data_IF_423965115777
#
_entry.id   IF_423965115777
#
_cell.length_a   1.000
_cell.length_b   1.000
_cell.length_c   1.000
_cell.angle_alpha   90.00
_cell.angle_beta   90.00
_cell.angle_gamma   90.00
#
_symmetry.space_group_name_H-M   'P 1'
#
loop_
_entity.id
_entity.type
_entity.pdbx_description
1 polymer ?
#
# COMPACT_ATOMS: atom_id res chain seq x y z
N UNK A 1 14.62 10.22 34.56
CA UNK A 1 14.69 8.81 34.13
C UNK A 1 15.73 8.35 32.75
N UNK A 2 16.65 8.32 32.74
CA UNK A 2 17.27 8.04 32.06
C UNK A 2 17.50 6.32 31.45
N UNK A 3 16.53 6.19 30.41
CA UNK A 3 16.32 4.66 29.79
C UNK A 3 17.58 4.18 29.22
N UNK A 4 18.35 3.74 29.46
CA UNK A 4 19.79 2.80 28.81
C UNK A 4 18.95 2.40 26.95
N UNK A 5 19.51 3.44 26.37
CA UNK A 5 18.74 3.38 25.23
C UNK A 5 20.41 2.70 24.70
N UNK A 6 20.08 1.72 24.36
CA UNK A 6 21.33 0.83 23.89
C UNK A 6 21.64 1.78 22.92
N UNK A 7 22.99 1.84 22.69
CA UNK A 7 23.68 2.34 21.38
C UNK A 7 24.19 1.56 20.07
N UNK A 8 23.16 1.19 19.53
CA UNK A 8 23.48 -0.01 18.04
C UNK A 8 24.14 0.18 17.38
N UNK A 9 25.52 1.35 17.17
CA UNK A 9 26.55 1.90 16.17
C UNK A 9 26.18 1.58 14.98
N UNK A 10 27.02 0.73 13.91
CA UNK A 10 26.25 0.73 12.82
C UNK A 10 25.37 0.15 12.80
N UNK A 11 24.81 -1.17 13.32
CA UNK A 11 23.45 -1.72 12.78
C UNK A 11 22.20 -0.29 13.20
N UNK A 12 22.39 0.50 14.00
CA UNK A 12 21.10 1.58 13.49
C UNK A 12 21.18 2.29 12.54
N UNK A 13 22.45 2.66 11.78
CA UNK A 13 22.28 2.92 10.42
C UNK A 13 21.81 1.90 9.24
N UNK A 14 22.02 0.54 9.27
CA UNK A 14 21.87 -0.05 8.26
C UNK A 14 20.04 -0.29 8.61
N UNK A 15 19.39 -0.37 10.22
CA UNK A 15 18.08 -0.42 10.30
C UNK A 15 17.39 0.96 10.00
N UNK A 16 17.79 2.07 9.62
CA UNK A 16 17.43 3.12 9.39
C UNK A 16 17.56 3.32 7.75
N UNK A 17 17.82 2.54 7.15
CA UNK A 17 18.43 3.00 5.37
C UNK A 17 17.64 1.75 5.27
N UNK A 18 17.35 0.43 6.08
CA UNK A 18 16.10 -0.50 5.64
C UNK A 18 14.46 0.22 6.03
N UNK A 19 14.37 0.70 6.94
CA UNK A 19 13.17 1.41 7.28
C UNK A 19 12.86 2.46 5.65
N UNK A 20 14.07 3.15 5.16
CA UNK A 20 13.58 3.92 4.37
C UNK A 20 13.49 3.16 2.86
N UNK A 21 14.16 2.57 2.45
CA UNK A 21 13.76 1.38 1.58
C UNK A 21 12.60 0.61 1.72
N UNK A 22 11.82 -0.14 2.93
CA UNK A 22 10.99 -0.61 2.68
C UNK A 22 9.88 0.80 3.15
N UNK A 23 9.79 1.79 3.09
CA UNK A 23 8.93 2.51 3.04
C UNK A 23 8.36 3.30 1.37
N UNK A 24 9.93 2.66 0.60
CA UNK A 24 9.96 3.27 -0.73
C UNK A 24 9.01 2.35 -1.55
N UNK A 25 9.54 1.01 -1.28
CA UNK A 25 8.54 0.12 -2.16
C UNK A 25 7.16 0.22 -1.48
N UNK A 26 6.24 0.48 -0.05
CA UNK A 26 5.02 0.60 0.27
C UNK A 26 4.65 1.81 -0.25
N UNK A 27 5.31 2.41 -0.66
CA UNK A 27 5.00 3.96 -1.52
C UNK A 27 4.98 3.42 -3.39
N UNK A 28 5.63 2.80 -3.67
CA UNK A 28 5.59 2.48 -5.45
C UNK A 28 4.52 1.47 -5.61
N UNK A 29 4.16 0.21 -3.89
CA UNK A 29 2.97 -0.81 -4.52
C UNK A 29 1.41 -0.07 -4.35
N UNK A 30 1.49 1.30 -3.62
CA UNK A 30 0.30 1.87 -3.30
C UNK A 30 -0.04 2.65 -4.62
N UNK A 31 1.09 3.57 -5.25
CA UNK A 31 0.63 4.10 -6.14
C UNK A 31 0.40 3.23 -7.51
N UNK A 32 0.97 2.27 -7.54
CA UNK A 32 0.44 1.11 -8.33
C UNK A 32 -0.69 0.52 -8.17
N UNK A 33 -1.11 0.35 -6.76
CA UNK A 33 -2.89 -0.11 -6.39
C UNK A 33 -3.35 0.74 -7.39
N UNK A 34 -3.61 2.19 -6.80
CA UNK A 34 -4.01 3.24 -7.74
C UNK A 34 -4.16 3.53 -8.75
N UNK A 35 -2.85 3.38 -9.32
CA UNK A 35 -3.32 3.30 -10.87
C UNK A 35 -3.97 1.97 -11.46
N UNK A 36 -3.75 0.61 -10.70
CA UNK A 36 -4.75 0.08 -11.37
C UNK A 36 -5.88 0.18 -10.80
N UNK A 37 -6.31 0.70 -9.79
CA UNK A 37 -7.69 0.92 -9.73
C UNK A 37 -8.79 2.16 -10.53
N UNK A 38 -7.79 3.35 -10.60
CA UNK A 38 -7.96 4.22 -11.84
C UNK A 38 -8.58 3.91 -13.20
N UNK A 39 -7.54 2.89 -13.59
CA UNK A 39 -7.52 2.10 -15.09
C UNK A 39 -8.62 1.27 -15.08
N UNK A 40 -9.27 0.78 -13.68
CA UNK A 40 -10.25 -0.07 -13.34
C UNK A 40 -11.80 0.57 -13.83
N UNK A 41 -11.63 1.56 -12.65
CA UNK A 41 -12.65 2.69 -13.01
C UNK A 41 -12.66 2.69 -14.36
N UNK A 42 -11.94 3.75 -15.39
CA UNK A 42 -11.88 3.74 -16.65
C UNK A 42 -12.32 2.87 -17.92
N UNK A 43 -11.76 1.54 -17.51
CA UNK A 43 -12.41 0.20 -18.17
C UNK A 43 -13.90 -0.32 -17.57
N UNK A 44 -14.14 -0.27 -16.52
CA UNK A 44 -15.40 -0.67 -16.09
C UNK A 44 -16.59 0.04 -17.05
N UNK A 45 -16.44 1.47 -16.88
CA UNK A 45 -17.65 2.60 -17.64
C UNK A 45 -18.25 2.63 -16.59
N UNK A 46 -17.78 3.00 -15.24
CA UNK A 46 -18.61 3.68 -13.79
C UNK A 46 -19.32 2.87 -13.96
N UNK A 47 -20.02 2.94 -12.39
CA UNK A 47 -21.47 1.95 -11.38
C UNK A 47 -22.49 1.67 -12.38
N UNK A 48 -22.34 2.85 -13.41
CA UNK A 48 -23.80 2.55 -13.82
C UNK A 48 -23.91 2.60 -15.31
N UNK A 49 -23.75 1.33 -15.66
CA UNK A 49 -23.80 0.81 -17.63
C UNK A 49 -23.38 0.21 -18.74
N UNK A 50 -24.14 -1.06 -18.75
CA UNK A 50 -23.44 -1.62 -19.84
C UNK A 50 -22.91 -0.92 -21.09
N UNK A 51 -21.94 -0.93 -21.61
CA UNK A 51 -21.86 -0.97 -22.96
C UNK A 51 -20.59 -0.75 -23.59
N UNK A 52 -20.78 -2.32 -24.74
CA UNK A 52 -20.36 -2.76 -25.64
C UNK A 52 -19.08 -3.68 -24.94
N UNK A 53 -18.84 -4.80 -25.40
CA UNK A 53 -18.21 -5.90 -25.19
C UNK A 53 -18.47 -6.38 -22.96
N UNK A 54 -19.17 -7.17 -22.38
CA UNK A 54 -19.41 -7.88 -20.89
C UNK A 54 -17.68 -7.96 -20.56
N UNK A 55 -17.11 -8.13 -21.43
CA UNK A 55 -15.81 -9.36 -21.34
C UNK A 55 -14.53 -8.03 -20.73
N UNK A 56 -14.77 -6.59 -21.42
CA UNK A 56 -14.00 -5.59 -20.68
C UNK A 56 -14.31 -5.07 -19.71
N UNK A 57 -16.12 -4.69 -19.26
CA UNK A 57 -16.17 -4.64 -18.24
C UNK A 57 -16.38 -5.27 -16.86
N UNK A 58 -16.06 -6.68 -17.00
CA UNK A 58 -15.34 -7.56 -16.30
C UNK A 58 -13.88 -7.55 -15.70
N UNK A 59 -13.21 -7.21 -16.80
CA UNK A 59 -11.68 -7.00 -16.33
C UNK A 59 -11.32 -5.82 -15.77
N UNK A 60 -12.56 -4.56 -16.40
CA UNK A 60 -12.23 -3.75 -15.52
C UNK A 60 -12.69 -3.43 -13.97
N UNK A 61 -13.23 -3.80 -13.75
CA UNK A 61 -14.04 -4.48 -12.70
C UNK A 61 -12.80 -5.51 -11.83
N UNK A 62 -12.76 -6.26 -12.48
CA UNK A 62 -11.25 -6.95 -11.58
C UNK A 62 -9.98 -6.43 -11.22
N UNK A 63 -9.65 -5.37 -12.17
CA UNK A 63 -8.59 -4.01 -11.76
C UNK A 63 -9.12 -3.32 -10.30
N UNK A 64 -10.03 -2.66 -10.73
CA UNK A 64 -10.76 -2.18 -9.19
C UNK A 64 -10.78 -2.80 -7.93
N UNK A 65 -11.10 -3.87 -7.92
CA UNK A 65 -11.38 -4.58 -7.09
C UNK A 65 -9.76 -5.06 -6.45
N UNK A 66 -9.01 -5.51 -7.34
CA UNK A 66 -7.52 -5.67 -7.30
C UNK A 66 -6.77 -4.55 -6.97
N UNK A 67 -7.03 -3.78 -7.13
CA UNK A 67 -6.38 -2.26 -6.57
C UNK A 67 -6.71 -1.95 -5.28
N UNK A 68 -8.29 -1.46 -4.65
CA UNK A 68 -8.28 -1.26 -3.50
C UNK A 68 -7.89 -2.89 -2.41
N UNK A 69 -7.66 -3.91 -2.59
CA UNK A 69 -7.37 -5.13 -1.96
C UNK A 69 -5.63 -4.18 -2.10
N UNK A 70 -5.33 -4.04 -2.76
CA UNK A 70 -3.51 -3.81 -2.56
C UNK A 70 -3.36 -2.57 -1.48
N UNK A 71 -4.13 -1.47 -2.17
CA UNK A 71 -4.40 -0.37 -1.37
C UNK A 71 -4.68 -0.65 0.38
N UNK A 72 -6.09 -1.49 0.34
CA UNK A 72 -6.26 -1.42 2.04
C UNK A 72 -4.71 -2.37 3.00
N UNK A 73 -4.62 -3.75 1.88
CA UNK A 73 -3.10 -4.34 2.50
C UNK A 73 -2.48 -3.73 2.83
N UNK A 74 -1.69 -2.75 1.96
CA UNK A 74 -0.53 -1.85 2.66
C UNK A 74 -0.70 -0.90 3.24
N UNK A 75 -1.92 -0.20 3.42
CA UNK A 75 -2.42 0.72 4.65
C UNK A 75 -2.64 0.21 5.97
N UNK A 76 -3.23 -1.12 6.15
CA UNK A 76 -3.54 -1.92 7.34
C UNK A 76 -2.43 -2.26 8.16
N UNK A 77 -1.65 -2.56 7.05
CA UNK A 77 -0.19 -3.12 7.92
C UNK A 77 0.53 -1.96 8.11
N UNK A 78 0.36 -0.77 7.35
CA UNK A 78 1.33 0.51 7.59
C UNK A 78 1.26 0.68 9.11
N UNK A 79 -0.52 0.90 9.60
CA UNK A 79 -1.36 1.42 10.59
C UNK A 79 -1.23 0.09 11.97
N UNK A 80 -0.71 -1.48 11.48
CA UNK A 80 -0.63 -2.34 12.86
C UNK A 80 0.82 -1.82 13.06
N UNK A 81 1.80 -2.03 11.77
CA UNK A 81 3.17 -1.42 12.16
C UNK A 81 3.63 -0.26 13.54
N UNK A 82 2.46 1.04 12.77
CA UNK A 82 2.74 2.30 13.33
C UNK A 82 2.29 2.00 14.84
N UNK A 83 1.28 1.18 15.42
CA UNK A 83 0.30 1.19 16.50
C UNK A 83 1.75 -0.06 16.97
N UNK A 84 1.75 -1.04 16.69
CA UNK A 84 3.04 -2.19 17.60
C UNK A 84 4.20 -1.49 17.62
N UNK A 85 4.37 -0.74 16.64
CA UNK A 85 6.29 -0.16 17.29
C UNK A 85 5.95 1.71 17.48
N UNK A 86 5.44 2.17 17.19
CA UNK A 86 4.72 3.55 17.62
C UNK A 86 4.22 3.94 18.76
N UNK A 87 3.48 2.90 19.82
CA UNK A 87 3.06 2.86 21.13
C UNK A 87 3.42 2.52 22.34
N UNK A 88 4.64 1.77 21.36
CA UNK A 88 5.11 0.67 22.46
C UNK A 88 6.57 0.96 22.71
N UNK A 89 7.49 1.90 22.33
CA UNK A 89 8.67 2.56 22.75
C UNK A 89 8.56 4.19 23.11
#
# INVERSE_FOLDING_TARGET
MTGVKPDWGPFGKLGGTAKVLLGVLAAVVLTIGLGAFIAGIGKSKGWFGEGRSTMDASHGKGLMVGGLVVLFLVASLGTITTITYGMGV
#
